data_IF_624550751584
#
_entry.id   IF_624550751584
#
_cell.length_a   1.000
_cell.length_b   1.000
_cell.length_c   1.000
_cell.angle_alpha   90.00
_cell.angle_beta   90.00
_cell.angle_gamma   90.00
#
_symmetry.space_group_name_H-M   'P 1'
#
loop_
_entity.id
_entity.type
_entity.pdbx_description
1 polymer ?
#
# COMPACT_ATOMS: atom_id res chain seq x y z
N UNK A 1 -7.33 16.25 1.56
CA UNK A 1 -5.84 16.14 1.90
C UNK A 1 -4.78 15.12 2.19
N UNK A 2 -4.19 14.82 1.22
CA UNK A 2 -2.53 13.36 1.75
C UNK A 2 -2.23 13.56 2.81
N UNK A 3 -1.80 12.73 4.43
CA UNK A 3 -1.15 12.95 5.39
C UNK A 3 0.19 12.73 4.81
N UNK A 4 1.13 14.18 5.46
CA UNK A 4 2.50 14.14 4.72
C UNK A 4 3.75 12.93 5.92
N UNK A 5 4.63 12.41 4.96
CA UNK A 5 5.07 11.29 6.39
C UNK A 5 6.32 12.04 6.52
N UNK A 6 6.71 12.39 7.82
CA UNK A 6 6.93 13.24 8.56
C UNK A 6 8.13 12.54 9.60
N UNK A 7 9.68 12.97 9.77
CA UNK A 7 10.26 12.80 10.77
C UNK A 7 10.10 13.48 11.84
N UNK A 8 10.47 13.13 12.96
CA UNK A 8 10.71 13.22 14.33
C UNK A 8 11.03 14.64 14.57
N UNK A 9 11.55 15.69 14.15
CA UNK A 9 11.85 16.79 14.12
C UNK A 9 10.88 17.74 13.55
N UNK A 10 9.88 17.41 12.55
CA UNK A 10 8.90 17.89 12.12
C UNK A 10 7.47 17.57 12.80
N UNK A 11 8.03 16.38 13.62
CA UNK A 11 6.47 15.94 14.08
C UNK A 11 6.53 16.83 15.66
N UNK A 12 7.71 17.43 15.85
CA UNK A 12 7.88 18.45 17.19
C UNK A 12 7.60 19.36 17.06
N UNK A 13 7.83 20.21 15.12
CA UNK A 13 7.37 21.26 14.84
C UNK A 13 5.70 21.50 14.99
N UNK A 14 5.32 20.36 14.79
CA UNK A 14 4.07 20.55 14.22
C UNK A 14 3.49 20.59 15.87
N UNK A 15 3.72 19.62 16.64
CA UNK A 15 3.26 19.46 18.17
C UNK A 15 3.37 21.14 18.78
N UNK A 16 4.49 21.68 18.60
CA UNK A 16 4.56 23.42 19.00
C UNK A 16 3.51 24.37 18.54
N UNK A 17 2.90 23.60 16.81
CA UNK A 17 2.44 24.64 16.28
C UNK A 17 1.21 24.83 17.10
N UNK A 18 0.38 23.40 17.64
CA UNK A 18 -0.53 22.86 18.22
C UNK A 18 -0.81 23.27 19.55
N UNK A 19 0.46 23.14 20.31
CA UNK A 19 0.56 24.00 21.57
C UNK A 19 0.31 25.51 21.86
N UNK A 20 0.76 26.61 20.27
CA UNK A 20 1.03 27.93 20.36
C UNK A 20 -0.60 28.03 20.16
N UNK A 21 -1.52 27.30 19.66
CA UNK A 21 -3.15 27.54 19.29
C UNK A 21 -3.69 27.13 20.49
N UNK A 22 -5.30 27.44 20.76
CA UNK A 22 -5.80 27.25 22.01
C UNK A 22 -5.83 25.57 22.49
N UNK A 23 -5.36 24.55 21.75
CA UNK A 23 -5.19 22.99 22.32
C UNK A 23 -4.01 23.08 23.20
N UNK A 24 -4.68 22.77 24.27
CA UNK A 24 -3.88 21.75 25.11
C UNK A 24 -2.74 20.58 24.59
N UNK A 25 -1.56 20.21 25.60
CA UNK A 25 -0.94 18.72 25.28
C UNK A 25 -1.99 17.86 25.97
N UNK A 26 -2.48 18.19 27.10
CA UNK A 26 -3.77 17.08 27.78
C UNK A 26 -4.66 16.68 27.28
N UNK A 27 -5.68 17.74 26.31
CA UNK A 27 -6.65 17.68 25.59
C UNK A 27 -5.87 16.12 24.09
N UNK A 28 -5.03 17.13 23.66
CA UNK A 28 -4.64 15.74 22.70
C UNK A 28 -4.16 14.61 23.35
N UNK A 29 -3.29 14.32 24.37
CA UNK A 29 -3.18 13.17 24.69
C UNK A 29 -4.57 12.59 25.12
N UNK A 30 -5.72 12.99 25.51
CA UNK A 30 -7.20 12.22 25.88
C UNK A 30 -7.20 11.96 24.97
N UNK A 31 -7.14 12.69 23.64
CA UNK A 31 -8.05 12.54 22.66
C UNK A 31 -7.07 11.33 21.84
N UNK A 32 -5.79 11.37 21.77
CA UNK A 32 -4.90 9.89 21.43
C UNK A 32 -5.31 8.83 22.35
N UNK A 33 -5.79 8.74 23.31
CA UNK A 33 -5.77 7.90 24.11
C UNK A 33 -7.29 7.42 23.68
N UNK A 34 -8.56 8.44 23.87
CA UNK A 34 -9.86 7.58 23.60
C UNK A 34 -9.34 6.72 21.60
N UNK A 35 -8.33 7.32 20.77
CA UNK A 35 -8.47 6.73 19.50
C UNK A 35 -7.48 5.43 19.88
N UNK A 36 -6.76 5.16 20.72
CA UNK A 36 -6.05 4.00 20.99
C UNK A 36 -7.13 3.51 21.64
N UNK A 37 -7.81 3.13 22.70
CA UNK A 37 -8.97 2.90 23.41
C UNK A 37 -10.14 2.40 22.58
N UNK A 38 -10.60 3.19 21.29
CA UNK A 38 -11.21 2.61 19.94
C UNK A 38 -10.74 1.68 19.27
N UNK A 39 -9.72 1.42 18.91
CA UNK A 39 -8.94 0.64 18.24
C UNK A 39 -8.91 -0.56 18.92
N UNK A 40 -8.01 -0.30 19.94
CA UNK A 40 -8.31 -1.69 21.29
C UNK A 40 -9.54 -2.63 21.05
N UNK A 41 -10.72 -1.93 21.45
CA UNK A 41 -11.65 -2.24 21.77
C UNK A 41 -12.44 -3.41 20.35
N UNK A 42 -11.88 -2.65 19.19
CA UNK A 42 -11.84 -3.53 17.55
C UNK A 42 -10.88 -4.87 17.45
N UNK A 43 -10.31 -4.76 18.20
CA UNK A 43 -9.24 -5.73 18.77
C UNK A 43 -9.68 -6.50 19.81
N UNK A 44 -10.44 -6.82 20.87
CA UNK A 44 -10.93 -7.30 21.61
C UNK A 44 -12.44 -7.59 22.48
N UNK A 45 -12.63 -8.43 22.78
CA UNK A 45 -14.29 -8.59 23.24
C UNK A 45 -14.09 -7.84 24.73
N UNK A 46 -15.74 -7.98 24.97
CA UNK A 46 -15.94 -7.49 26.10
C UNK A 46 -15.54 -8.58 27.08
N UNK A 47 -14.92 -8.15 28.57
CA UNK A 47 -14.40 -8.44 29.31
C UNK A 47 -13.16 -9.36 29.53
N UNK A 48 -12.64 -9.33 27.86
CA UNK A 48 -10.80 -9.70 27.80
C UNK A 48 -10.28 -8.44 28.72
N UNK A 49 -9.30 -9.41 29.00
CA UNK A 49 -7.97 -8.81 29.59
C UNK A 49 -7.25 -7.62 28.76
N UNK A 50 -7.21 -7.16 28.84
CA UNK A 50 -5.84 -5.86 27.90
C UNK A 50 -4.83 -4.84 29.48
N UNK A 51 -3.52 -5.62 28.79
CA UNK A 51 -2.44 -5.24 29.12
C UNK A 51 -2.17 -3.89 28.62
N UNK A 52 -1.64 -2.92 29.36
CA UNK A 52 -1.00 -1.65 29.38
C UNK A 52 0.21 -1.18 29.57
N UNK A 53 1.47 -1.24 29.15
CA UNK A 53 2.95 -1.03 29.23
C UNK A 53 2.80 0.48 28.88
N UNK A 54 2.67 1.63 29.65
CA UNK A 54 2.79 3.00 29.71
C UNK A 54 4.11 3.33 30.13
N UNK A 55 4.98 3.99 29.85
CA UNK A 55 6.09 4.53 29.95
C UNK A 55 6.09 5.77 30.75
N UNK A 56 7.62 6.77 30.68
CA UNK A 56 7.19 7.96 31.55
C UNK A 56 7.03 9.08 30.55
N UNK A 57 7.10 8.86 29.16
CA UNK A 57 7.01 10.26 28.51
C UNK A 57 5.65 10.48 27.90
N UNK A 58 5.02 11.38 27.07
CA UNK A 58 3.91 11.24 26.36
C UNK A 58 3.09 10.58 25.58
N UNK A 59 4.24 9.36 25.03
CA UNK A 59 3.66 7.59 24.47
C UNK A 59 3.19 6.90 25.70
N UNK A 60 3.44 6.92 27.08
CA UNK A 60 3.23 6.54 28.05
C UNK A 60 1.70 7.28 28.77
N UNK A 61 1.72 8.52 28.82
CA UNK A 61 0.42 9.23 28.74
C UNK A 61 -0.72 9.15 27.91
N UNK A 62 -0.25 8.66 26.90
CA UNK A 62 -1.63 8.40 26.09
C UNK A 62 -1.98 7.19 26.13
N UNK A 63 -0.96 6.30 26.59
CA UNK A 63 -1.71 4.85 26.76
C UNK A 63 -2.07 4.85 28.35
N UNK A 64 -1.92 5.86 29.20
CA UNK A 64 -2.39 5.46 30.37
C UNK A 64 -4.14 6.37 30.46
N UNK A 65 -4.23 7.40 29.21
CA UNK A 65 -5.50 8.09 28.93
C UNK A 65 -6.49 6.77 28.16
N UNK A 66 -5.46 6.01 27.47
CA UNK A 66 -6.27 4.75 26.92
C UNK A 66 -6.83 4.15 27.33
N UNK A 67 -6.76 3.67 28.86
CA UNK A 67 -7.13 2.91 29.92
C UNK A 67 -8.81 3.58 30.46
N UNK A 68 -8.32 4.62 29.98
CA UNK A 68 -9.91 5.91 30.47
C UNK A 68 -10.80 5.63 29.86
N UNK A 69 -11.04 4.68 28.54
CA UNK A 69 -11.90 4.67 27.50
C UNK A 69 -12.12 3.38 27.41
N UNK A 70 -11.30 2.35 28.23
CA UNK A 70 -11.69 1.13 27.86
C UNK A 70 -12.77 0.20 28.41
N UNK A 71 -14.03 1.04 28.55
CA UNK A 71 -15.16 0.12 28.95
C UNK A 71 -15.21 -1.29 28.73
N UNK A 72 -15.69 -1.56 29.85
CA UNK A 72 -16.34 -3.57 29.62
C UNK A 72 -15.21 -4.21 28.94
N UNK A 73 -13.56 -3.71 29.24
CA UNK A 73 -12.21 -4.51 29.64
C UNK A 73 -12.21 -4.78 31.16
N UNK A 74 -11.29 -5.59 31.15
CA UNK A 74 -10.43 -5.73 32.03
C UNK A 74 -9.12 -5.17 31.78
N UNK A 75 -8.90 -3.96 32.63
CA UNK A 75 -6.99 -3.17 32.60
C UNK A 75 -6.20 -3.90 33.26
N UNK A 76 -4.93 -3.86 33.00
CA UNK A 76 -3.68 -4.40 33.90
C UNK A 76 -2.71 -3.49 33.61
N UNK A 77 -2.85 -2.27 34.14
CA UNK A 77 -1.82 -1.36 34.08
C UNK A 77 -0.24 -1.32 34.75
N UNK A 78 0.56 -1.49 33.77
CA UNK A 78 2.19 -1.38 34.51
C UNK A 78 2.62 -0.04 34.30
N UNK A 79 3.25 0.71 34.86
CA UNK A 79 3.68 2.13 34.80
C UNK A 79 5.34 1.65 35.27
N UNK A 80 5.88 1.85 33.74
CA UNK A 80 7.63 1.33 34.08
C UNK A 80 8.31 2.26 33.69
N UNK A 81 9.08 2.83 35.17
CA UNK A 81 9.81 3.82 35.23
C UNK A 81 11.57 3.26 35.08
N UNK A 82 11.30 1.97 35.31
CA UNK A 82 13.35 1.23 35.37
C UNK A 82 12.59 -0.49 35.46
N UNK A 83 13.25 -0.94 34.18
CA UNK A 83 12.48 -2.29 33.40
C UNK A 83 13.48 -3.65 34.62
N UNK A 84 14.21 -3.36 35.53
CA UNK A 84 14.87 -4.32 36.32
C UNK A 84 13.61 -4.80 37.31
N UNK A 85 12.86 -3.66 37.71
CA UNK A 85 11.56 -3.65 38.74
C UNK A 85 10.60 -4.25 38.76
N UNK A 86 10.37 -4.48 36.96
CA UNK A 86 8.85 -4.55 36.41
C UNK A 86 8.84 -5.96 35.86
N UNK A 87 10.23 -6.85 35.46
CA UNK A 87 10.06 -8.13 34.77
C UNK A 87 9.35 -9.14 35.76
N UNK A 88 9.08 -9.52 37.11
CA UNK A 88 8.01 -10.16 37.68
C UNK A 88 6.84 -9.64 37.57
N UNK A 89 6.50 -8.41 37.70
CA UNK A 89 5.08 -8.32 37.61
C UNK A 89 4.75 -8.13 35.62
N UNK A 90 5.62 -7.98 35.21
CA UNK A 90 5.11 -8.20 33.49
C UNK A 90 4.55 -9.68 33.46
N UNK A 91 5.89 -10.56 34.47
CA UNK A 91 5.58 -12.39 33.93
C UNK A 91 4.49 -12.83 34.82
N UNK A 92 3.52 -12.00 35.78
CA UNK A 92 2.41 -12.10 36.12
C UNK A 92 1.59 -11.58 35.29
N UNK A 93 1.20 -10.49 34.74
CA UNK A 93 0.93 -10.25 34.08
C UNK A 93 0.49 -11.02 32.75
N UNK A 94 1.52 -11.03 31.63
CA UNK A 94 1.48 -11.76 30.67
C UNK A 94 1.02 -13.25 30.91
N UNK A 95 1.22 -13.96 31.96
CA UNK A 95 0.68 -15.48 32.95
C UNK A 95 -0.87 -15.48 32.47
N UNK A 96 -1.67 -14.34 33.15
CA UNK A 96 -2.88 -14.15 32.64
C UNK A 96 -3.45 -14.23 31.27
N UNK A 97 -2.87 -14.34 30.49
CA UNK A 97 -3.18 -14.74 28.84
C UNK A 97 -3.97 -13.32 28.11
N UNK A 98 -3.38 -12.11 28.79
CA UNK A 98 -4.51 -11.08 27.79
C UNK A 98 -4.36 -11.04 26.51
N UNK A 99 -5.51 -10.53 26.00
CA UNK A 99 -6.04 -10.88 24.58
C UNK A 99 -4.85 -9.78 23.83
N UNK A 100 -4.68 -8.29 24.50
CA UNK A 100 -4.02 -7.69 24.01
C UNK A 100 -3.12 -6.75 24.96
N UNK A 101 -1.81 -6.26 24.43
CA UNK A 101 -0.79 -5.29 24.98
C UNK A 101 -0.94 -4.21 24.71
N UNK A 102 -1.12 -3.01 25.03
CA UNK A 102 -0.93 -1.93 24.60
C UNK A 102 0.50 -1.23 24.84
N UNK A 103 1.35 -1.53 23.43
CA UNK A 103 2.87 -0.25 23.73
C UNK A 103 2.96 0.71 24.09
N UNK A 104 3.25 1.69 24.98
CA UNK A 104 3.44 3.13 25.09
C UNK A 104 4.66 3.37 25.69
N UNK A 105 5.78 2.51 25.84
CA UNK A 105 6.97 2.67 26.88
C UNK A 105 7.54 4.19 26.07
N UNK A 106 7.80 4.25 24.72
CA UNK A 106 8.44 4.89 23.81
C UNK A 106 7.54 5.51 22.68
N UNK A 107 8.09 6.86 22.73
CA UNK A 107 7.57 7.19 20.86
C UNK A 107 8.57 7.88 20.63
N UNK A 108 8.75 9.03 19.56
CA UNK A 108 9.36 9.50 19.10
C UNK A 108 10.48 10.23 19.89
N UNK A 109 10.75 10.33 21.00
CA UNK A 109 11.71 10.67 21.76
C UNK A 109 12.96 9.40 22.06
N UNK A 110 12.62 8.55 21.59
CA UNK A 110 13.67 7.33 21.68
C UNK A 110 14.62 7.46 20.80
N UNK A 111 16.16 8.19 21.47
CA UNK A 111 17.55 8.59 20.58
C UNK A 111 18.47 8.13 20.87
N UNK A 112 18.88 6.88 21.39
CA UNK A 112 19.99 6.12 22.28
C UNK A 112 19.51 4.89 22.28
N UNK A 113 20.52 4.20 22.41
CA UNK A 113 20.60 2.47 22.99
C UNK A 113 19.98 2.19 23.71
N UNK A 114 19.32 0.86 23.96
CA UNK A 114 18.40 0.37 25.18
C UNK A 114 19.02 -0.14 26.00
N UNK A 115 18.99 -0.34 27.38
CA UNK A 115 20.15 -0.90 28.03
C UNK A 115 19.42 -2.46 28.09
N UNK A 116 20.26 -3.37 28.73
CA UNK A 116 20.09 -4.69 29.18
C UNK A 116 18.84 -4.85 29.30
N UNK A 117 18.23 -4.19 30.30
CA UNK A 117 17.26 -4.30 31.20
C UNK A 117 15.72 -4.10 30.11
N UNK A 118 16.10 -2.84 29.62
CA UNK A 118 14.63 -2.80 28.38
C UNK A 118 14.82 -3.56 27.21
N UNK A 119 16.10 -4.10 26.80
CA UNK A 119 15.81 -5.21 25.84
C UNK A 119 15.69 -6.83 26.29
N UNK A 120 15.46 -6.51 27.86
CA UNK A 120 14.97 -8.27 28.25
C UNK A 120 13.13 -8.39 28.45
N UNK A 121 12.87 -7.00 28.91
CA UNK A 121 11.73 -6.37 28.99
C UNK A 121 10.92 -6.86 27.44
N UNK A 122 11.31 -5.94 26.26
CA UNK A 122 10.89 -6.27 25.15
C UNK A 122 10.58 -7.63 24.79
N UNK A 123 11.91 -8.28 24.42
CA UNK A 123 12.20 -9.73 23.89
C UNK A 123 10.96 -10.26 24.90
N UNK A 124 10.64 -10.33 26.08
CA UNK A 124 9.44 -11.13 26.87
C UNK A 124 8.38 -10.73 26.55
N UNK A 125 8.19 -9.29 26.42
CA UNK A 125 6.61 -8.88 25.38
C UNK A 125 6.31 -9.91 24.52
N UNK A 126 7.66 -9.66 23.24
CA UNK A 126 7.40 -10.48 22.12
C UNK A 126 7.41 -11.98 21.97
N UNK A 127 7.77 -12.46 22.89
CA UNK A 127 8.07 -13.93 22.99
C UNK A 127 6.82 -14.46 23.74
N UNK A 128 5.25 -13.54 23.91
CA UNK A 128 4.27 -13.73 24.74
C UNK A 128 3.39 -14.40 23.65
N UNK A 129 4.00 -13.36 22.08
CA UNK A 129 2.96 -13.79 20.94
C UNK A 129 1.26 -13.23 21.11
N UNK A 130 1.27 -12.20 22.03
CA UNK A 130 0.05 -11.70 22.35
C UNK A 130 0.18 -10.79 20.84
N UNK A 131 -1.32 -10.25 21.21
CA UNK A 131 -1.69 -8.87 20.12
C UNK A 131 -0.76 -8.12 20.54
N UNK A 132 -0.29 -6.84 20.04
CA UNK A 132 0.17 -5.73 20.35
C UNK A 132 -0.03 -4.73 19.26
N UNK A 133 -0.96 -3.66 19.68
CA UNK A 133 -1.24 -2.60 19.60
C UNK A 133 0.11 -1.26 20.07
N UNK A 134 0.76 -0.95 19.25
CA UNK A 134 1.83 0.03 19.47
C UNK A 134 1.10 1.38 18.88
N UNK A 135 1.79 2.23 20.00
CA UNK A 135 1.43 3.66 20.28
C UNK A 135 2.16 4.62 19.02
N UNK A 136 1.75 5.75 18.47
CA UNK A 136 2.89 6.07 17.52
C UNK A 136 3.75 5.50 17.16
N UNK A 137 5.00 5.36 17.55
CA UNK A 137 6.24 4.38 17.14
C UNK A 137 6.50 2.90 18.20
N UNK A 138 6.45 2.06 17.43
CA UNK A 138 6.93 0.88 18.20
C UNK A 138 8.27 1.02 19.27
N UNK A 139 7.99 0.64 20.39
CA UNK A 139 8.82 1.58 21.09
C UNK A 139 9.97 0.53 21.04
N UNK A 140 11.32 1.33 20.86
CA UNK A 140 12.54 0.29 20.67
C UNK A 140 13.25 0.82 19.98
N UNK A 141 11.79 0.86 18.30
CA UNK A 141 12.58 1.36 17.01
C UNK A 141 12.99 3.14 16.94
N UNK A 142 13.74 3.48 15.87
CA UNK A 142 13.79 4.71 15.82
C UNK A 142 13.07 5.22 14.49
N UNK A 143 12.13 6.50 14.82
CA UNK A 143 11.07 7.10 14.41
C UNK A 143 11.89 7.64 13.20
N UNK A 144 12.80 8.20 12.67
CA UNK A 144 13.68 8.64 11.46
C UNK A 144 14.29 7.11 10.46
N UNK A 145 15.17 6.68 11.13
CA UNK A 145 15.85 5.23 10.41
C UNK A 145 15.21 4.59 10.21
N UNK A 146 14.62 4.13 11.10
CA UNK A 146 13.52 2.21 11.19
C UNK A 146 14.79 1.66 11.44
N UNK A 147 16.08 2.12 12.66
CA UNK A 147 16.46 0.61 13.25
C UNK A 147 16.36 0.65 14.47
N UNK A 148 16.57 -0.45 15.17
CA UNK A 148 16.00 -0.47 16.27
C UNK A 148 17.11 -0.55 17.50
N UNK A 149 17.23 -0.10 18.37
CA UNK A 149 18.09 0.13 19.52
C UNK A 149 18.60 -0.86 20.70
N UNK A 150 18.46 -1.94 19.63
CA UNK A 150 19.01 -2.98 20.55
C UNK A 150 18.10 -3.86 20.56
N UNK A 151 16.42 -3.58 21.07
CA UNK A 151 15.55 -4.65 20.58
C UNK A 151 14.50 -3.20 20.16
N UNK A 152 13.23 -4.19 19.78
CA UNK A 152 12.09 -3.18 19.54
C UNK A 152 10.69 -4.33 19.55
N UNK A 153 9.84 -3.54 20.45
CA UNK A 153 8.28 -4.17 19.98
C UNK A 153 8.02 -4.59 18.50
N UNK A 154 7.64 -5.82 18.27
CA UNK A 154 6.96 -6.29 17.58
C UNK A 154 4.97 -6.10 17.11
N UNK A 155 4.92 -5.30 16.65
CA UNK A 155 3.73 -4.57 16.92
C UNK A 155 2.78 -5.52 15.94
N UNK A 156 1.46 -5.45 16.21
CA UNK A 156 0.44 -6.48 15.19
C UNK A 156 0.13 -5.23 14.65
N UNK A 157 -0.34 -3.78 14.99
CA UNK A 157 -0.72 -3.00 14.78
C UNK A 157 -0.12 -1.88 15.45
N UNK A 158 0.60 -0.62 14.38
CA UNK A 158 1.16 0.73 15.00
C UNK A 158 0.24 1.81 15.04
N UNK A 159 -0.48 2.59 15.79
CA UNK A 159 -1.38 3.38 15.44
C UNK A 159 -0.85 4.75 15.87
N UNK A 160 -0.14 5.49 14.20
CA UNK A 160 0.97 6.67 14.30
C UNK A 160 -0.17 8.00 14.42
N UNK A 161 0.46 8.82 15.58
CA UNK A 161 -0.09 10.18 15.51
C UNK A 161 -0.04 11.25 14.72
N UNK A 162 -0.72 11.50 14.25
CA UNK A 162 -0.83 12.60 13.43
C UNK A 162 -0.40 12.41 12.37
N UNK A 163 0.82 11.85 11.43
CA UNK A 163 1.44 11.49 10.19
C UNK A 163 2.68 10.03 10.66
N UNK A 164 2.25 9.69 9.56
CA UNK A 164 3.64 7.99 9.77
C UNK A 164 4.83 8.89 9.76
N UNK A 165 5.93 8.46 11.42
CA UNK A 165 7.56 8.87 10.93
C UNK A 165 8.19 7.72 9.81
N UNK A 166 8.66 8.58 8.68
CA UNK A 166 9.57 8.06 7.63
C UNK A 166 10.75 6.89 8.20
N UNK A 167 10.86 6.75 9.09
CA UNK A 167 12.04 5.20 9.99
C UNK A 167 10.43 4.23 9.57
N UNK A 168 8.94 4.62 9.63
CA UNK A 168 8.57 3.36 9.58
C UNK A 168 8.33 3.18 8.56
N UNK A 169 8.72 3.29 7.60
CA UNK A 169 8.70 3.22 6.14
C UNK A 169 9.78 2.23 5.84
N UNK A 170 11.12 2.00 6.30
CA UNK A 170 12.11 1.79 5.57
C UNK A 170 11.81 -0.39 6.31
N UNK A 171 12.97 -0.69 5.14
CA UNK A 171 12.79 -2.63 5.35
C UNK A 171 12.79 -2.58 6.64
N UNK A 172 14.07 -2.65 7.81
CA UNK A 172 14.53 -2.45 8.58
C UNK A 172 13.34 -2.35 9.94
N UNK A 173 12.84 -1.72 9.61
CA UNK A 173 11.46 -1.64 10.61
C UNK A 173 9.81 -2.31 9.93
N UNK A 174 10.10 -3.32 9.26
CA UNK A 174 8.82 -3.66 8.87
C UNK A 174 8.22 -4.84 10.06
N UNK A 175 9.28 -5.43 10.43
CA UNK A 175 9.37 -6.72 11.20
C UNK A 175 8.44 -6.53 12.54
N UNK A 176 8.51 -5.22 12.84
CA UNK A 176 8.47 -4.42 14.09
C UNK A 176 7.09 -3.82 14.08
N UNK A 177 6.61 -3.04 12.77
CA UNK A 177 5.35 -1.81 12.58
C UNK A 177 4.09 -2.95 12.49
N UNK A 178 4.16 -3.46 11.89
CA UNK A 178 2.92 -4.59 11.83
C UNK A 178 2.10 -3.81 10.65
N UNK A 179 0.57 -3.15 11.12
CA UNK A 179 0.32 -2.88 10.11
C UNK A 179 0.17 -1.46 10.34
N UNK A 180 0.33 -0.52 10.22
CA UNK A 180 0.99 1.35 10.39
C UNK A 180 -1.00 1.84 10.20
N UNK A 181 -1.16 2.58 10.88
CA UNK A 181 -2.45 3.02 11.02
C UNK A 181 -2.24 4.82 11.59
N UNK A 182 -2.89 5.84 11.12
CA UNK A 182 -3.00 7.09 11.14
C UNK A 182 -3.89 7.40 12.29
N UNK A 183 -3.64 7.65 13.35
CA UNK A 183 -4.54 8.42 14.49
C UNK A 183 -4.35 9.86 14.20
N UNK A 184 -5.96 10.19 13.67
CA UNK A 184 -6.36 11.22 12.68
C UNK A 184 -7.55 11.99 14.29
N UNK A 185 -7.72 13.21 14.02
CA UNK A 185 -8.56 13.98 14.47
C UNK A 185 -8.38 14.30 16.03
N UNK A 186 -7.23 13.95 16.62
CA UNK A 186 -6.40 13.87 18.05
C UNK A 186 -6.61 15.43 18.44
N UNK A 187 -6.82 16.57 17.62
CA UNK A 187 -6.64 18.04 17.78
C UNK A 187 -5.41 18.65 17.69
N UNK A 188 -4.54 17.93 16.66
CA UNK A 188 -3.64 18.60 16.23
C UNK A 188 -3.69 19.83 15.35
N UNK A 189 -3.84 21.12 14.65
CA UNK A 189 -3.74 21.71 13.83
C UNK A 189 -3.44 21.26 12.92
N UNK A 190 -3.97 22.01 11.90
CA UNK A 190 -3.41 21.56 10.25
C UNK A 190 -1.72 21.73 9.80
N UNK A 191 -1.23 20.73 9.71
CA UNK A 191 0.13 20.00 9.57
C UNK A 191 0.92 21.34 8.38
N UNK A 192 2.02 22.24 9.61
CA UNK A 192 2.66 23.29 8.97
C UNK A 192 3.80 22.72 8.01
N UNK A 193 4.35 21.64 8.16
CA UNK A 193 4.89 20.55 6.93
C UNK A 193 4.56 19.97 6.09
N UNK A 194 4.80 20.57 4.34
CA UNK A 194 4.67 19.85 3.53
C UNK A 194 6.24 18.65 2.82
N UNK A 195 5.53 17.58 2.26
CA UNK A 195 6.62 16.76 1.97
C UNK A 195 6.41 16.13 0.94
N UNK A 196 7.49 15.73 -0.17
CA UNK A 196 7.26 14.72 -0.96
C UNK A 196 6.48 13.63 -1.22
N UNK A 197 7.17 12.87 -0.12
CA UNK A 197 6.12 11.44 0.46
C UNK A 197 5.02 11.53 1.34
N UNK A 198 3.99 10.96 0.68
CA UNK A 198 2.79 10.92 1.26
C UNK A 198 1.99 9.41 1.70
N UNK A 199 1.38 9.98 2.75
CA UNK A 199 0.05 8.68 2.87
C UNK A 199 -0.87 8.62 2.79
N UNK A 200 -1.36 7.69 1.82
CA UNK A 200 -3.03 7.61 1.19
C UNK A 200 -3.72 7.20 2.04
N UNK A 201 -4.60 7.70 2.41
CA UNK A 201 -5.63 7.44 2.87
C UNK A 201 -7.05 7.25 1.87
N UNK A 202 -8.50 6.32 3.43
CA UNK A 202 -9.49 6.24 2.56
C UNK A 202 -10.15 7.72 1.81
N UNK A 203 -9.86 8.68 3.00
CA UNK A 203 -10.73 9.46 2.52
C UNK A 203 -10.43 10.78 1.16
N UNK A 204 -8.94 10.31 0.82
CA UNK A 204 -8.67 10.84 -0.35
C UNK A 204 -9.31 10.70 -1.99
N UNK A 205 -10.15 9.57 -1.35
CA UNK A 205 -11.26 8.93 -2.34
C UNK A 205 -12.69 9.20 -2.64
N UNK A 206 -12.94 10.38 -0.91
CA UNK A 206 -14.53 10.33 -1.14
C UNK A 206 -14.80 11.06 -2.59
N UNK A 207 -16.30 10.42 -3.08
CA UNK A 207 -17.09 10.65 -4.18
C UNK A 207 -15.92 10.44 -5.34
N UNK A 208 -14.87 9.12 -5.17
CA UNK A 208 -14.52 8.95 -6.32
C UNK A 208 -14.48 7.21 -6.66
N UNK A 209 -14.87 6.36 -7.68
CA UNK A 209 -15.11 6.93 -8.84
C UNK A 209 -16.48 7.65 -9.02
N UNK A 210 -16.36 9.23 -9.63
CA UNK A 210 -17.62 9.88 -10.19
C UNK A 210 -18.68 9.32 -10.33
N UNK A 211 -20.01 9.23 -9.78
CA UNK A 211 -21.10 8.86 -10.49
C UNK A 211 -21.42 9.34 -11.99
N UNK A 212 -21.03 7.59 -12.53
CA UNK A 212 -21.75 8.11 -14.22
C UNK A 212 -23.21 8.64 -14.42
N UNK A 213 -23.10 9.36 -16.01
CA UNK A 213 -23.71 9.96 -16.66
C UNK A 213 -24.83 8.78 -17.06
N UNK A 214 -26.40 8.88 -16.79
CA UNK A 214 -27.23 8.42 -16.60
C UNK A 214 -27.63 8.16 -18.49
N UNK A 215 -26.71 9.20 -18.78
CA UNK A 215 -27.41 8.93 -20.75
C UNK A 215 -26.05 8.54 -21.25
N UNK A 216 -25.16 7.76 -20.35
CA UNK A 216 -23.84 7.46 -21.05
C UNK A 216 -24.24 6.13 -21.64
N UNK A 217 -23.70 5.25 -22.65
CA UNK A 217 -23.60 4.77 -23.19
C UNK A 217 -22.32 3.86 -23.35
N UNK A 218 -21.85 2.33 -23.61
CA UNK A 218 -20.52 2.03 -23.54
C UNK A 218 -19.49 2.34 -24.40
N UNK A 219 -19.71 3.80 -25.36
CA UNK A 219 -18.59 4.22 -26.42
C UNK A 219 -18.15 5.32 -24.96
N UNK A 220 -18.97 5.70 -23.98
CA UNK A 220 -18.53 7.06 -23.29
C UNK A 220 -18.08 6.51 -22.00
N UNK A 221 -18.06 5.10 -21.86
CA UNK A 221 -16.88 4.72 -20.71
C UNK A 221 -15.51 3.62 -21.02
N UNK A 222 -15.46 4.47 -22.47
CA UNK A 222 -14.04 3.93 -22.96
C UNK A 222 -14.06 2.41 -23.67
N UNK A 223 -12.84 1.81 -24.03
CA UNK A 223 -12.68 0.76 -24.14
C UNK A 223 -11.16 -0.10 -24.28
N UNK A 224 -11.40 -0.37 -23.17
CA UNK A 224 -9.67 -1.14 -22.98
C UNK A 224 -9.30 -2.23 -24.03
N UNK A 225 -8.36 -1.93 -24.57
CA UNK A 225 -7.28 -3.05 -25.48
C UNK A 225 -6.63 -3.52 -24.50
N UNK A 226 -6.11 -5.34 -24.39
CA UNK A 226 -5.53 -5.86 -23.36
C UNK A 226 -4.55 -6.85 -24.48
N UNK A 227 -3.16 -6.58 -24.65
CA UNK A 227 -1.99 -7.78 -24.98
C UNK A 227 -1.67 -8.62 -23.82
N UNK A 228 -2.32 -9.70 -23.83
CA UNK A 228 -1.42 -10.49 -22.17
C UNK A 228 -2.02 -11.95 -22.77
N UNK A 229 -0.94 -13.21 -21.75
CA UNK A 229 -1.33 -14.29 -22.13
C UNK A 229 -0.72 -14.74 -23.12
N UNK A 230 0.17 -16.08 -22.98
CA UNK A 230 0.66 -17.16 -23.59
C UNK A 230 0.92 -18.16 -22.95
N UNK A 231 1.24 -19.59 -23.80
CA UNK A 231 1.32 -20.55 -23.11
C UNK A 231 1.80 -21.16 -22.04
N UNK A 232 1.20 -21.60 -21.67
CA UNK A 232 1.26 -21.66 -19.57
C UNK A 232 1.06 -20.52 -18.91
N UNK A 233 0.84 -19.62 -19.51
CA UNK A 233 0.31 -18.53 -18.88
C UNK A 233 -1.09 -17.72 -18.97
N UNK A 234 -1.60 -18.42 -19.32
CA UNK A 234 -3.39 -17.94 -19.92
C UNK A 234 -4.15 -17.41 -18.79
N UNK A 235 -3.58 -17.90 -17.35
CA UNK A 235 -4.49 -17.38 -16.24
C UNK A 235 -4.37 -16.02 -15.87
N UNK A 236 -3.24 -15.59 -16.20
CA UNK A 236 -3.12 -14.10 -15.91
C UNK A 236 -4.08 -13.16 -16.97
N UNK A 237 -3.95 -13.64 -18.39
CA UNK A 237 -4.59 -12.95 -19.08
C UNK A 237 -6.37 -12.73 -19.02
N UNK A 238 -6.71 -13.48 -18.13
CA UNK A 238 -7.89 -13.73 -17.72
C UNK A 238 -7.94 -13.37 -16.54
N UNK A 239 -7.28 -13.24 -15.52
CA UNK A 239 -7.34 -12.28 -14.48
C UNK A 239 -7.26 -10.39 -14.72
N UNK A 240 -6.33 -10.64 -15.40
CA UNK A 240 -6.26 -9.19 -15.84
C UNK A 240 -7.58 -8.45 -16.89
N UNK A 241 -7.97 -9.30 -17.48
CA UNK A 241 -9.04 -8.93 -18.23
C UNK A 241 -10.42 -8.36 -17.14
N UNK A 242 -10.88 -9.74 -16.10
CA UNK A 242 -11.78 -9.52 -15.07
C UNK A 242 -11.61 -8.72 -14.50
N UNK A 243 -10.39 -8.34 -13.79
CA UNK A 243 -10.11 -7.53 -13.07
C UNK A 243 -10.57 -5.68 -13.64
N UNK A 244 -9.86 -5.61 -15.18
CA UNK A 244 -10.54 -4.36 -15.80
C UNK A 244 -12.09 -4.35 -15.43
N UNK A 245 -12.36 -5.31 -16.12
CA UNK A 245 -14.34 -5.43 -16.12
C UNK A 245 -14.52 -5.07 -14.73
N UNK A 246 -14.23 -5.24 -13.89
CA UNK A 246 -14.41 -4.54 -12.06
C UNK A 246 -14.62 -3.31 -12.39
N UNK A 247 -13.45 -2.67 -12.83
CA UNK A 247 -12.81 -0.89 -13.34
C UNK A 247 -14.27 -0.66 -14.07
N UNK A 248 -15.52 -1.17 -14.62
CA UNK A 248 -16.47 -0.67 -15.69
C UNK A 248 -16.02 -0.08 -16.61
N UNK A 249 -14.89 -0.42 -17.49
CA UNK A 249 -14.98 -0.18 -18.48
C UNK A 249 -16.08 -0.17 -19.59
N UNK A 250 -16.71 0.91 -20.77
CA UNK A 250 -17.58 0.34 -21.59
C UNK A 250 -17.28 -1.00 -22.06
N UNK A 251 -15.95 -0.99 -22.69
CA UNK A 251 -15.83 -2.13 -23.39
C UNK A 251 -14.25 -2.70 -23.13
N UNK A 252 -14.20 -4.50 -23.18
CA UNK A 252 -12.66 -4.97 -22.95
C UNK A 252 -12.36 -5.30 -24.31
N UNK A 253 -11.66 -5.83 -24.55
CA UNK A 253 -10.71 -6.60 -25.98
C UNK A 253 -9.48 -7.24 -25.37
N UNK A 254 -9.29 -8.34 -25.44
CA UNK A 254 -8.25 -8.98 -25.01
C UNK A 254 -7.79 -9.51 -26.16
N UNK A 255 -6.12 -9.20 -26.60
CA UNK A 255 -5.61 -9.64 -27.43
C UNK A 255 -4.37 -11.12 -26.99
N UNK A 256 -4.86 -12.59 -27.13
CA UNK A 256 -3.98 -13.38 -26.87
C UNK A 256 -3.15 -14.24 -27.77
N UNK A 257 -2.57 -15.10 -27.30
CA UNK A 257 -1.69 -16.02 -27.86
C UNK A 257 -2.44 -16.88 -28.62
N UNK A 258 -2.06 -16.92 -30.34
CA UNK A 258 -3.43 -18.69 -30.62
C UNK A 258 -3.34 -19.27 -29.76
N UNK A 259 -2.54 -20.01 -29.31
CA UNK A 259 -2.46 -21.40 -28.99
C UNK A 259 -3.05 -20.93 -27.63
N UNK A 260 -3.70 -20.08 -27.06
CA UNK A 260 -4.45 -20.30 -25.86
C UNK A 260 -5.96 -19.72 -26.23
N UNK A 261 -6.02 -19.00 -27.61
CA UNK A 261 -7.35 -18.63 -27.99
C UNK A 261 -8.54 -19.29 -27.20
N UNK A 262 -8.86 -20.45 -27.44
CA UNK A 262 -10.45 -21.03 -27.06
C UNK A 262 -10.06 -21.76 -25.65
N UNK A 263 -9.34 -21.47 -24.63
CA UNK A 263 -9.22 -21.59 -23.66
C UNK A 263 -9.48 -20.49 -22.64
N UNK A 264 -9.17 -18.97 -23.23
CA UNK A 264 -9.59 -18.04 -22.78
C UNK A 264 -10.53 -17.49 -23.08
N UNK A 265 -11.09 -17.62 -24.33
CA UNK A 265 -12.25 -17.03 -24.51
C UNK A 265 -13.79 -18.27 -24.42
N UNK A 266 -13.34 -19.19 -23.66
CA UNK A 266 -14.29 -19.64 -22.68
C UNK A 266 -14.43 -19.54 -21.15
N UNK A 267 -13.34 -18.39 -20.77
CA UNK A 267 -13.49 -17.98 -19.93
C UNK A 267 -14.08 -16.61 -19.58
N UNK A 268 -14.25 -16.38 -20.58
CA UNK A 268 -14.43 -14.68 -20.92
C UNK A 268 -15.77 -14.79 -21.62
N UNK A 269 -16.68 -14.27 -21.05
CA UNK A 269 -17.88 -13.88 -21.53
C UNK A 269 -18.17 -12.76 -22.13
N UNK A 270 -17.70 -11.53 -21.30
CA UNK A 270 -18.11 -9.88 -21.29
C UNK A 270 -16.74 -9.50 -22.06
N UNK A 271 -15.97 -9.78 -22.48
CA UNK A 271 -14.77 -9.32 -22.78
C UNK A 271 -14.40 -9.90 -24.64
N UNK A 272 -14.42 -9.35 -25.51
CA UNK A 272 -14.16 -9.93 -27.06
C UNK A 272 -12.65 -9.77 -26.91
N UNK A 273 -12.62 -11.43 -27.27
CA UNK A 273 -11.26 -12.03 -27.21
C UNK A 273 -10.77 -12.73 -28.82
N UNK A 274 -9.55 -11.79 -28.87
CA UNK A 274 -8.65 -11.77 -30.10
C UNK A 274 -7.84 -12.54 -30.35
N UNK A 275 -6.97 -13.12 -31.04
CA UNK A 275 -5.76 -13.86 -31.34
C UNK A 275 -4.82 -12.34 -31.54
N UNK A 276 -3.52 -12.30 -30.65
CA UNK A 276 -2.59 -11.78 -30.97
C UNK A 276 -1.57 -11.82 -32.27
N UNK A 277 -1.42 -10.67 -33.15
CA UNK A 277 -0.82 -11.11 -34.45
C UNK A 277 0.43 -9.42 -34.55
N UNK A 278 1.45 -9.70 -34.92
CA UNK A 278 2.31 -8.65 -35.29
C UNK A 278 1.78 -7.84 -36.17
N UNK A 279 2.37 -6.48 -35.42
CA UNK A 279 1.09 -5.44 -36.64
C UNK A 279 -0.18 -5.39 -36.73
N UNK A 280 -0.88 -5.84 -35.64
CA UNK A 280 -2.22 -5.90 -35.18
C UNK A 280 -2.75 -4.27 -35.20
N UNK A 281 -4.27 -4.01 -35.76
CA UNK A 281 -4.61 -2.88 -35.23
C UNK A 281 -5.00 -2.86 -33.99
N UNK A 282 -5.44 -2.03 -33.13
CA UNK A 282 -6.62 -1.87 -32.28
C UNK A 282 -7.77 -1.45 -32.68
N UNK A 283 -8.93 -1.58 -32.17
CA UNK A 283 -10.29 -1.05 -32.82
C UNK A 283 -9.62 0.75 -32.50
N UNK A 284 -10.69 1.14 -33.48
CA UNK A 284 -11.17 2.66 -33.60
C UNK A 284 -11.21 3.25 -31.96
N UNK A 285 -12.36 2.35 -31.94
CA UNK A 285 -12.38 3.05 -30.15
C UNK A 285 -11.68 2.60 -28.98
N UNK A 286 -10.11 1.95 -29.63
CA UNK A 286 -9.36 1.64 -28.09
C UNK A 286 -9.29 3.42 -27.11
N UNK A 287 -9.44 3.04 -26.01
CA UNK A 287 -9.17 4.53 -25.14
C UNK A 287 -8.19 4.38 -24.35
N UNK A 288 -7.13 2.99 -24.20
CA UNK A 288 -6.54 2.83 -23.39
C UNK A 288 -5.52 1.52 -23.93
N UNK A 289 -4.41 1.01 -23.26
CA UNK A 289 -4.01 -0.09 -23.68
C UNK A 289 -3.06 -1.10 -22.48
N UNK A 290 -3.06 -1.93 -21.65
CA UNK A 290 -2.94 -3.02 -21.48
C UNK A 290 -1.94 -4.24 -21.84
N UNK A 291 -0.53 -3.65 -21.86
CA UNK A 291 0.48 -4.47 -22.02
C UNK A 291 1.48 -5.61 -21.12
N UNK A 292 1.70 -6.54 -21.17
CA UNK A 292 2.34 -7.67 -20.62
C UNK A 292 2.27 -9.35 -19.16
N UNK A 293 1.15 -8.58 -19.27
CA UNK A 293 0.39 -9.88 -17.99
C UNK A 293 0.74 -11.18 -19.08
N UNK A 294 1.31 -12.34 -18.34
CA UNK A 294 1.96 -13.54 -18.59
C UNK A 294 2.44 -13.97 -20.05
N UNK A 295 3.29 -12.86 -20.60
CA UNK A 295 3.40 -12.53 -22.22
C UNK A 295 5.34 -13.71 -21.91
N UNK A 296 5.36 -14.06 -20.86
CA UNK A 296 6.36 -15.01 -20.26
C UNK A 296 6.85 -16.08 -21.47
N UNK A 297 5.68 -16.55 -21.91
CA UNK A 297 5.54 -17.80 -22.70
C UNK A 297 5.73 -17.97 -24.11
N UNK A 298 5.84 -17.04 -24.91
CA UNK A 298 6.32 -16.34 -26.27
C UNK A 298 7.06 -17.21 -26.64
N UNK A 299 7.12 -17.76 -27.02
CA UNK A 299 7.95 -18.83 -27.89
C UNK A 299 7.70 -18.89 -29.19
N UNK A 300 8.47 -18.10 -29.71
CA UNK A 300 8.47 -17.75 -31.14
C UNK A 300 10.10 -16.96 -31.65
N UNK A 301 10.25 -17.50 -32.68
CA UNK A 301 11.87 -16.68 -33.08
C UNK A 301 11.39 -15.26 -33.48
N UNK A 302 12.81 -14.63 -33.53
CA UNK A 302 12.10 -12.85 -33.63
C UNK A 302 10.81 -12.18 -32.79
N UNK A 303 10.57 -12.92 -31.95
CA UNK A 303 9.43 -12.07 -31.73
C UNK A 303 9.48 -10.95 -30.53
N UNK A 304 10.70 -10.97 -29.76
CA UNK A 304 11.19 -10.23 -28.71
C UNK A 304 11.60 -9.36 -29.43
N UNK A 305 12.12 -8.92 -31.17
CA UNK A 305 12.48 -7.79 -31.30
C UNK A 305 11.54 -6.79 -31.99
N UNK A 306 10.32 -7.85 -32.22
CA UNK A 306 8.93 -7.68 -32.90
C UNK A 306 8.51 -7.10 -32.28
N UNK A 307 7.97 -7.57 -30.79
CA UNK A 307 7.54 -7.01 -29.59
C UNK A 307 8.24 -5.54 -28.82
N UNK A 308 9.05 -5.77 -29.14
CA UNK A 308 10.54 -4.20 -28.77
C UNK A 308 9.77 -3.01 -29.94
N UNK A 309 9.89 -3.36 -31.05
CA UNK A 309 9.22 -3.12 -32.03
C UNK A 309 8.15 -1.81 -31.91
N UNK A 310 6.90 -2.77 -31.54
CA UNK A 310 6.09 -2.52 -31.36
C UNK A 310 5.76 -2.03 -30.03
N UNK A 311 6.13 -1.92 -28.76
CA UNK A 311 6.51 -1.51 -27.39
C UNK A 311 7.21 0.28 -27.89
N UNK A 312 8.02 -0.23 -28.52
CA UNK A 312 8.48 1.45 -29.03
C UNK A 312 7.92 2.32 -29.58
N UNK A 313 7.17 2.01 -30.83
CA UNK A 313 6.15 2.42 -31.28
C UNK A 313 4.74 3.29 -30.33
N UNK A 314 4.11 2.05 -29.17
CA UNK A 314 3.35 2.40 -28.66
C UNK A 314 3.98 3.82 -27.16
N UNK A 315 5.04 3.17 -27.06
CA UNK A 315 5.60 4.37 -26.12
C UNK A 315 6.18 5.58 -26.68
N UNK A 316 6.37 6.05 -27.34
CA UNK A 316 7.02 7.03 -28.17
C UNK A 316 5.93 7.95 -28.90
N UNK A 317 4.90 7.04 -29.64
CA UNK A 317 4.34 7.80 -30.80
C UNK A 317 2.73 7.40 -30.48
N UNK A 318 2.25 6.65 -29.34
CA UNK A 318 0.83 6.47 -29.19
C UNK A 318 -0.18 7.94 -27.99
N UNK A 319 -0.91 8.26 -28.56
CA UNK A 319 -1.62 9.23 -27.12
C UNK A 319 -1.87 8.61 -26.55
N UNK A 320 -2.48 7.17 -26.38
CA UNK A 320 -3.87 6.59 -25.48
C UNK A 320 -2.80 6.35 -24.41
N UNK A 321 -3.35 6.18 -23.20
CA UNK A 321 -2.98 5.42 -21.91
C UNK A 321 -2.04 4.58 -22.02
N UNK A 322 -0.87 4.31 -21.65
CA UNK A 322 -0.29 2.33 -21.63
C UNK A 322 0.01 2.28 -20.38
N UNK A 323 -0.27 1.02 -19.75
CA UNK A 323 -0.35 0.50 -18.65
C UNK A 323 0.87 -0.58 -19.32
N UNK A 324 1.84 -0.73 -18.82
CA UNK A 324 2.90 -2.01 -18.89
C UNK A 324 3.38 -2.99 -17.94
N UNK A 325 3.10 -4.29 -17.68
CA UNK A 325 3.12 -4.53 -16.37
C UNK A 325 4.18 -5.93 -16.78
N UNK A 326 4.82 -6.56 -16.13
CA UNK A 326 5.76 -8.06 -16.06
C UNK A 326 6.65 -8.04 -17.00
N UNK A 327 6.47 -9.10 -18.12
CA UNK A 327 7.51 -9.36 -19.14
C UNK A 327 7.47 -8.07 -20.06
N UNK A 328 6.68 -7.29 -20.47
CA UNK A 328 6.45 -6.13 -21.21
C UNK A 328 7.09 -4.54 -21.03
N UNK A 329 7.69 -4.91 -19.50
CA UNK A 329 8.66 -3.84 -18.62
C UNK A 329 10.02 -3.89 -19.48
N UNK A 330 10.53 -4.97 -19.85
CA UNK A 330 11.66 -5.72 -20.93
C UNK A 330 12.00 -5.02 -22.00
N UNK A 331 10.56 -4.41 -22.77
CA UNK A 331 10.75 -3.79 -23.96
C UNK A 331 10.48 -2.49 -24.41
N UNK A 332 10.29 -1.83 -23.13
CA UNK A 332 9.82 -0.41 -23.37
C UNK A 332 11.48 0.47 -23.30
N UNK A 333 11.41 1.29 -24.35
CA UNK A 333 12.80 1.84 -24.76
C UNK A 333 12.47 3.26 -23.68
N UNK A 334 14.19 3.43 -23.29
CA UNK A 334 14.20 4.81 -22.47
C UNK A 334 14.35 5.83 -23.72
N UNK A 335 13.82 7.04 -22.65
CA UNK A 335 13.65 8.07 -23.37
C UNK A 335 12.22 8.78 -23.41
N UNK A 336 11.66 9.51 -23.98
CA UNK A 336 10.59 10.19 -23.81
C UNK A 336 9.54 10.07 -24.65
N UNK A 337 7.92 10.26 -24.37
CA UNK A 337 6.56 10.09 -24.59
C UNK A 337 5.89 11.23 -25.21
N UNK A 338 4.76 11.18 -25.62
CA UNK A 338 4.21 12.50 -25.99
C UNK A 338 3.74 12.77 -24.41
N UNK A 339 3.73 13.99 -24.67
CA UNK A 339 4.24 15.18 -23.74
C UNK A 339 2.27 15.34 -22.55
N UNK A 340 0.97 15.00 -23.44
CA UNK A 340 -0.17 14.49 -22.69
C UNK A 340 -0.32 13.48 -22.54
N UNK A 341 0.69 12.09 -23.42
CA UNK A 341 0.15 10.97 -22.84
C UNK A 341 0.75 10.43 -21.63
N UNK A 342 -0.36 9.33 -21.50
CA UNK A 342 -0.46 8.60 -20.02
C UNK A 342 0.48 7.47 -19.91
N UNK A 343 1.54 7.15 -19.30
CA UNK A 343 2.37 6.10 -19.34
C UNK A 343 2.57 5.93 -17.79
N UNK A 344 1.96 4.16 -17.81
CA UNK A 344 2.35 4.00 -16.19
C UNK A 344 2.72 2.54 -16.39
N UNK A 345 3.75 2.19 -15.31
CA UNK A 345 4.75 1.10 -15.36
C UNK A 345 4.23 0.38 -13.86
N UNK A 346 4.61 -1.10 -13.44
CA UNK A 346 3.85 -1.63 -12.40
C UNK A 346 4.62 -2.55 -11.67
N UNK A 347 6.00 -2.25 -11.66
CA UNK A 347 7.39 -2.97 -11.47
C UNK A 347 7.54 -3.52 -10.27
N UNK A 348 7.45 -4.84 -9.58
CA UNK A 348 7.88 -5.64 -8.04
C UNK A 348 9.82 -5.45 -7.95
N UNK A 349 9.61 -5.19 -7.16
CA UNK A 349 11.32 -5.02 -6.77
C UNK A 349 12.26 -5.67 -7.44
N UNK A 350 11.87 -6.99 -8.18
CA UNK A 350 12.92 -7.71 -8.87
C UNK A 350 12.42 -6.56 -10.25
N UNK A 351 11.53 -6.73 -10.65
CA UNK A 351 11.49 -6.10 -12.18
C UNK A 351 12.08 -4.54 -12.16
N UNK A 352 12.21 -4.17 -11.14
CA UNK A 352 12.74 -2.89 -10.92
C UNK A 352 14.15 -2.89 -10.78
N UNK A 353 14.31 -3.81 -9.86
CA UNK A 353 16.04 -4.04 -10.17
C UNK A 353 16.67 -4.25 -12.03
N UNK A 354 15.63 -5.48 -12.48
CA UNK A 354 16.21 -5.43 -13.65
C UNK A 354 15.84 -4.29 -14.55
N UNK A 355 15.15 -3.30 -14.90
CA UNK A 355 15.22 -1.79 -15.31
C UNK A 355 16.16 -0.93 -14.67
N UNK A 356 16.69 -0.79 -13.66
CA UNK A 356 17.76 -0.02 -12.93
C UNK A 356 19.25 -0.78 -13.06
N UNK A 357 19.67 -2.19 -13.75
CA UNK A 357 20.71 -2.78 -13.91
C UNK A 357 21.65 -2.91 -12.48
N UNK A 358 20.48 -3.12 -11.09
CA UNK A 358 20.57 -3.86 -9.33
C UNK A 358 20.09 -5.02 -9.30
N UNK A 359 20.53 -4.73 -7.47
CA UNK A 359 19.35 -5.98 -7.34
C UNK A 359 18.25 -5.53 -6.34
N UNK A 360 17.13 -6.32 -6.36
CA UNK A 360 15.98 -6.19 -5.29
C UNK A 360 16.22 -5.79 -3.93
N UNK A 361 17.52 -6.08 -3.45
CA UNK A 361 17.72 -5.90 -1.74
C UNK A 361 18.42 -4.27 -1.97
N UNK A 362 18.62 -3.77 -3.06
CA UNK A 362 19.15 -2.28 -3.48
C UNK A 362 17.79 -1.58 -3.56
N UNK A 363 16.78 -1.84 -4.59
CA UNK A 363 15.55 -1.15 -4.37
C UNK A 363 14.86 -0.87 -3.57
N UNK A 364 14.98 -2.15 -2.52
CA UNK A 364 13.87 -2.09 -1.10
C UNK A 364 14.67 -1.23 -0.51
N UNK A 365 16.19 -1.59 -0.26
CA UNK A 365 16.41 -0.24 0.65
C UNK A 365 16.42 1.35 0.13
N UNK A 366 16.01 1.30 -0.89
CA UNK A 366 15.61 3.00 -1.61
C UNK A 366 15.12 2.80 -2.38
N UNK A 367 13.59 2.65 -1.76
CA UNK A 367 12.50 2.68 -3.02
C UNK A 367 12.06 3.81 -3.46
N UNK A 368 12.28 5.09 -2.41
CA UNK A 368 11.57 6.43 -2.87
C UNK A 368 12.77 6.33 -4.73
N UNK A 369 13.84 6.82 -3.75
CA UNK A 369 15.01 7.04 -5.22
C UNK A 369 14.75 5.76 -6.67
N UNK A 370 14.75 5.18 -5.89
CA UNK A 370 14.34 3.95 -7.22
C UNK A 370 13.22 4.19 -7.88
N UNK A 371 12.06 4.31 -7.59
CA UNK A 371 11.07 5.04 -8.09
C UNK A 371 11.62 6.22 -8.99
N UNK A 372 11.85 7.29 -8.72
CA UNK A 372 12.14 8.25 -9.15
C UNK A 372 13.11 7.66 -10.41
N UNK A 373 14.25 7.17 -10.21
CA UNK A 373 14.92 6.94 -11.26
C UNK A 373 14.44 6.31 -12.33
N UNK A 374 13.69 5.16 -12.20
CA UNK A 374 12.56 4.22 -13.07
C UNK A 374 11.84 5.49 -13.83
N UNK A 375 11.37 6.44 -13.29
CA UNK A 375 10.36 7.34 -14.05
C UNK A 375 10.87 8.40 -14.76
N UNK A 376 12.60 8.71 -14.11
CA UNK A 376 12.98 9.47 -15.05
C UNK A 376 13.53 8.59 -16.41
N UNK A 377 14.09 7.83 -16.22
CA UNK A 377 14.61 6.89 -17.30
C UNK A 377 13.62 6.33 -18.74
N UNK A 378 12.50 6.39 -18.40
CA UNK A 378 11.12 6.23 -18.96
C UNK A 378 10.50 7.45 -19.58
N UNK A 379 11.14 8.61 -19.22
CA UNK A 379 10.40 9.94 -19.66
C UNK A 379 9.24 10.70 -18.86
N UNK A 380 9.63 10.48 -17.56
CA UNK A 380 8.62 10.92 -16.36
C UNK A 380 7.19 10.07 -16.23
N UNK A 381 7.44 8.70 -16.44
CA UNK A 381 6.11 7.57 -16.21
C UNK A 381 5.68 7.78 -15.26
N UNK A 382 4.52 7.70 -14.37
CA UNK A 382 4.08 7.00 -13.06
C UNK A 382 4.11 5.64 -12.76
N UNK A 383 4.99 5.32 -12.20
CA UNK A 383 5.47 4.26 -11.63
C UNK A 383 4.61 3.63 -10.46
N UNK A 384 4.28 2.47 -10.28
CA UNK A 384 3.61 1.73 -9.44
C UNK A 384 4.80 0.99 -8.90
N UNK A 385 5.45 1.35 -7.64
CA UNK A 385 6.23 0.25 -7.36
C UNK A 385 6.23 -0.74 -5.94
N UNK A 386 5.58 -1.93 -6.63
CA UNK A 386 4.69 -2.78 -6.13
C UNK A 386 5.51 -3.46 -4.82
N UNK A 387 5.17 -4.19 -3.75
CA UNK A 387 5.34 -4.17 -2.29
C UNK A 387 5.05 -4.10 -1.15
N UNK A 388 5.33 -4.51 0.26
CA UNK A 388 4.75 -3.51 1.27
C UNK A 388 4.92 -2.06 1.23
N UNK A 389 4.01 -1.68 1.29
CA UNK A 389 3.43 -0.57 1.46
C UNK A 389 3.96 0.22 0.08
N UNK A 390 3.15 -0.22 -1.39
CA UNK A 390 3.61 -0.09 -2.32
C UNK A 390 3.35 1.57 -2.66
N UNK A 391 4.31 2.34 -3.37
CA UNK A 391 4.86 3.79 -3.54
C UNK A 391 4.33 4.09 -5.15
N UNK A 392 3.75 5.00 -5.14
CA UNK A 392 2.89 5.43 -6.42
C UNK A 392 3.53 7.04 -6.83
N UNK A 393 4.32 7.43 -7.90
CA UNK A 393 4.66 8.53 -8.06
C UNK A 393 5.42 8.53 -9.62
N UNK A 394 5.81 9.56 -9.69
CA UNK A 394 6.71 9.97 -10.99
C UNK A 394 8.38 10.85 -10.88
N UNK A 395 8.98 10.44 -11.22
CA UNK A 395 10.47 11.45 -11.08
C UNK A 395 10.24 12.71 -10.34
N UNK A 396 9.36 13.81 -10.53
CA UNK A 396 8.94 14.73 -10.17
C UNK A 396 6.98 14.96 -9.30
N UNK A 397 7.62 15.79 -8.31
CA UNK A 397 6.60 15.87 -7.77
C UNK A 397 6.10 15.23 -6.53
N UNK A 398 4.72 15.16 -6.30
CA UNK A 398 4.72 14.01 -4.68
C UNK A 398 4.71 12.38 -5.04
N UNK A 399 5.16 11.52 -3.94
CA UNK A 399 4.92 10.08 -3.97
C UNK A 399 3.97 9.83 -3.18
N UNK A 400 3.61 8.53 -3.29
CA UNK A 400 2.51 8.25 -1.94
C UNK A 400 2.56 6.74 -2.07
N UNK A 401 2.34 6.59 -0.76
CA UNK A 401 2.41 5.54 -0.10
C UNK A 401 1.08 4.77 0.47
N UNK A 402 0.70 3.68 -0.57
CA UNK A 402 -0.33 2.63 0.06
C UNK A 402 0.02 2.09 0.90
N UNK A 403 -1.29 2.15 2.07
CA UNK A 403 -0.96 1.27 3.45
C UNK A 403 -1.81 -0.11 2.75
N UNK A 404 -2.85 -0.09 2.50
CA UNK A 404 -3.89 -1.05 2.13
C UNK A 404 -2.74 -2.23 1.37
N UNK A 405 -3.81 -3.62 2.07
CA UNK A 405 -2.92 -4.71 1.27
C UNK A 405 -2.61 -5.17 2.81
N UNK A 406 -2.20 -7.09 2.22
CA UNK A 406 -1.60 -7.94 3.37
C UNK A 406 -0.70 -8.93 2.76
N UNK A 407 0.07 -9.38 3.34
CA UNK A 407 1.24 -10.49 2.50
C UNK A 407 0.52 -11.85 2.04
N UNK A 408 -0.69 -12.23 1.91
CA UNK A 408 -1.72 -13.13 1.52
C UNK A 408 -1.62 -12.33 0.24
N UNK A 409 -1.42 -11.37 -0.45
CA UNK A 409 -1.15 -10.91 -2.05
C UNK A 409 -0.09 -10.97 -2.78
N UNK A 410 1.15 -12.12 -1.94
CA UNK A 410 2.35 -12.83 -2.30
C UNK A 410 1.83 -14.14 -3.07
N UNK A 411 0.63 -14.01 -4.40
CA UNK A 411 -0.04 -15.17 -4.92
C UNK A 411 0.41 -14.80 -6.41
N UNK A 412 0.56 -15.91 -7.15
CA UNK A 412 0.81 -15.78 -8.66
C UNK A 412 -0.40 -14.93 -8.90
N UNK A 413 -0.73 -14.00 -9.94
CA UNK A 413 -1.84 -13.28 -10.60
C UNK A 413 -2.52 -12.23 -9.91
N UNK A 414 -1.84 -11.68 -8.69
CA UNK A 414 -2.09 -10.56 -7.51
C UNK A 414 -1.65 -9.00 -8.36
N UNK A 415 -0.76 -9.32 -9.12
CA UNK A 415 -0.30 -8.32 -10.54
C UNK A 415 -0.98 -8.00 -11.47
N UNK A 416 -1.20 -9.22 -11.99
CA UNK A 416 -2.15 -8.97 -13.10
C UNK A 416 -3.81 -8.37 -12.51
N UNK A 417 -4.23 -8.96 -11.79
CA UNK A 417 -5.22 -8.36 -11.52
C UNK A 417 -5.32 -7.00 -11.10
N UNK A 418 -4.14 -6.33 -10.19
CA UNK A 418 -3.97 -4.23 -9.95
C UNK A 418 -3.63 -4.01 -11.77
N UNK A 419 -2.64 -5.03 -12.75
CA UNK A 419 -2.67 -3.60 -13.72
C UNK A 419 -3.95 -3.80 -14.32
N UNK A 420 -4.85 -4.87 -14.60
CA UNK A 420 -6.22 -4.81 -15.20
C UNK A 420 -7.01 -3.97 -14.61
N UNK A 421 -7.10 -3.93 -13.22
CA UNK A 421 -8.02 -2.76 -12.28
C UNK A 421 -7.72 -1.19 -13.15
N UNK A 422 -6.18 -0.96 -12.76
CA UNK A 422 -5.93 0.46 -13.37
C UNK A 422 -5.93 0.56 -14.52
N UNK A 423 -5.93 -0.25 -15.44
CA UNK A 423 -6.01 0.00 -17.19
C UNK A 423 -7.22 0.16 -17.70
N UNK A 424 -8.65 -0.48 -16.90
CA UNK A 424 -9.45 -0.51 -16.96
C UNK A 424 -10.31 0.88 -16.17
N UNK A 425 -9.89 1.39 -15.32
CA UNK A 425 -9.85 2.68 -14.87
C UNK A 425 -9.57 4.10 -15.49
N UNK A 426 -8.11 3.94 -16.36
CA UNK A 426 -7.68 4.46 -17.20
C UNK A 426 -8.42 4.25 -18.32
N UNK A 427 -9.08 3.92 -19.24
CA UNK A 427 -9.57 3.51 -20.25
C UNK A 427 -10.82 4.39 -20.23
N UNK A 428 -11.16 4.92 -18.79
CA UNK A 428 -12.48 5.76 -19.13
C UNK A 428 -12.13 6.53 -19.42
N UNK A 429 -12.62 8.08 -20.59
CA UNK A 429 -11.87 9.44 -20.29
C UNK A 429 -12.37 10.11 -19.29
N UNK A 430 -13.54 10.18 -18.82
CA UNK A 430 -13.93 11.01 -17.45
C UNK A 430 -13.19 10.99 -16.20
N UNK A 431 -11.96 10.01 -15.79
CA UNK A 431 -11.86 9.75 -15.23
C UNK A 431 -10.09 9.95 -15.05
N UNK A 432 -9.73 10.85 -16.43
CA UNK A 432 -8.17 10.95 -16.93
C UNK A 432 -7.96 12.18 -16.37
N UNK A 433 -8.98 13.06 -15.91
CA UNK A 433 -8.63 14.49 -15.40
C UNK A 433 -7.72 14.46 -13.99
N UNK A 434 -7.90 13.30 -13.40
CA UNK A 434 -6.92 12.81 -12.31
C UNK A 434 -6.27 11.97 -12.22
N UNK A 435 -5.16 11.52 -13.31
CA UNK A 435 -4.40 10.51 -13.20
C UNK A 435 -3.79 9.68 -12.06
N UNK A 436 -3.54 10.39 -11.63
CA UNK A 436 -2.80 10.54 -9.98
C UNK A 436 -3.50 9.66 -9.15
N UNK A 437 -5.10 10.44 -8.88
CA UNK A 437 -6.42 9.71 -8.09
C UNK A 437 -6.76 8.76 -8.62
N UNK A 438 -6.75 8.29 -9.99
CA UNK A 438 -7.27 6.97 -10.63
C UNK A 438 -6.07 5.96 -10.04
N UNK A 439 -5.15 6.33 -10.02
CA UNK A 439 -3.57 4.89 -9.63
C UNK A 439 -3.53 4.99 -8.41
N UNK A 440 -4.08 6.07 -7.77
CA UNK A 440 -3.97 5.73 -5.92
C UNK A 440 -5.13 5.40 -5.47
N UNK A 441 -6.22 5.06 -6.20
CA UNK A 441 -7.52 4.82 -5.72
C UNK A 441 -7.23 3.42 -6.36
N UNK A 442 -6.88 2.89 -7.59
CA UNK A 442 -6.66 1.41 -7.81
C UNK A 442 -5.88 0.65 -6.87
N UNK A 443 -4.66 0.77 -6.73
CA UNK A 443 -3.37 0.74 -5.59
C UNK A 443 -4.08 0.40 -4.05
N UNK A 444 -5.21 1.66 -4.19
CA UNK A 444 -5.74 1.15 -2.40
C UNK A 444 -6.89 0.02 -2.81
N UNK A 445 -7.50 0.17 -3.29
CA UNK A 445 -9.19 -0.63 -3.52
C UNK A 445 -8.74 -1.82 -3.67
N UNK A 446 -7.61 -2.40 -4.55
CA UNK A 446 -6.94 -4.15 -4.49
C UNK A 446 -6.64 -3.88 -3.32
N UNK A 447 -5.41 -3.27 -2.73
CA UNK A 447 -4.90 -3.85 -0.69
C UNK A 447 -6.41 -4.01 -0.30
N UNK A 448 -7.31 -3.31 -0.61
CA UNK A 448 -8.25 -3.02 0.76
C UNK A 448 -9.36 -4.34 0.42
N UNK A 449 -9.76 -4.80 -0.82
CA UNK A 449 -10.29 -5.75 -1.14
C UNK A 449 -9.48 -7.20 -0.49
N UNK A 450 -8.18 -7.08 -0.66
CA UNK A 450 -7.46 -8.19 0.31
C UNK A 450 -7.54 -8.67 1.78
N UNK A 451 -7.50 -6.69 2.08
CA UNK A 451 -8.07 -6.63 3.53
C UNK A 451 -9.12 -7.53 4.13
N UNK A 452 -10.54 -7.13 3.00
CA UNK A 452 -11.16 -7.43 3.61
C UNK A 452 -11.13 -8.76 3.33
N UNK A 453 -11.14 -9.36 2.58
CA UNK A 453 -10.96 -11.24 2.48
C UNK A 453 -9.72 -11.76 3.52
N UNK A 454 -9.48 -11.25 3.64
CA UNK A 454 -8.66 -11.72 5.15
C UNK A 454 -9.10 -11.88 6.26
N UNK A 455 -10.14 -10.58 6.38
CA UNK A 455 -10.97 -10.14 7.64
C UNK A 455 -12.16 -11.40 7.88
N UNK A 456 -12.31 -11.80 6.59
CA UNK A 456 -13.87 -12.46 6.04
C UNK A 456 -13.47 -14.39 6.37
N UNK A 457 -11.99 -14.58 5.97
CA UNK A 457 -11.68 -16.13 5.46
C UNK A 457 -10.40 -16.16 5.77
N UNK A 458 -9.75 -17.59 6.01
CA UNK A 458 -8.75 -17.76 6.60
C UNK A 458 -7.88 -17.87 5.44
N UNK A 459 -7.91 -18.28 4.24
CA UNK A 459 -7.78 -18.15 3.14
C UNK A 459 -8.51 -18.01 1.91
N UNK A 460 -7.67 -17.21 1.18
CA UNK A 460 -9.05 -16.77 0.02
C UNK A 460 -7.37 -16.80 -1.55
N UNK A 461 -8.00 -17.14 -2.74
CA UNK A 461 -7.03 -17.05 -3.65
C UNK A 461 -7.46 -16.18 -4.79
N UNK A 462 -6.61 -15.68 -5.77
CA UNK A 462 -6.65 -14.27 -6.71
C UNK A 462 -7.79 -14.34 -7.28
N UNK A 463 -8.32 -15.42 -7.51
CA UNK A 463 -10.09 -15.39 -8.00
C UNK A 463 -10.88 -14.48 -6.90
N UNK A 464 -10.56 -14.87 -5.91
CA UNK A 464 -11.37 -14.02 -5.30
C UNK A 464 -11.43 -12.66 -5.07
N UNK A 465 -10.10 -12.60 -4.85
CA UNK A 465 -10.21 -10.74 -5.33
C UNK A 465 -10.04 -10.33 -6.27
N UNK A 466 -10.08 -11.01 -7.65
CA UNK A 466 -10.87 -10.13 -8.61
C UNK A 466 -12.34 -10.09 -7.54
N UNK A 467 -13.47 -10.57 -7.55
CA UNK A 467 -14.41 -10.78 -7.34
C UNK A 467 -14.80 -9.87 -6.30
N UNK A 468 -13.86 -9.85 -4.96
CA UNK A 468 -13.96 -8.60 -4.24
C UNK A 468 -13.45 -7.21 -3.83
N UNK A 469 -12.85 -7.14 -5.16
CA UNK A 469 -12.17 -5.82 -5.78
C UNK A 469 -13.27 -4.98 -6.30
N UNK A 470 -14.99 -5.42 -6.79
CA UNK A 470 -15.88 -4.64 -6.94
C UNK A 470 -16.98 -4.47 -5.58
N UNK A 471 -16.83 -4.68 -5.06
CA UNK A 471 -17.21 -4.81 -3.18
C UNK A 471 -16.89 -3.66 -2.41
N UNK A 472 -15.84 -3.44 -2.54
CA UNK A 472 -15.55 -2.89 -1.52
C UNK A 472 -15.63 -1.02 -1.56
N UNK A 473 -16.13 -0.44 -0.72
CA UNK A 473 -16.82 0.77 -0.41
C UNK A 473 -15.97 1.70 0.07
#
# INVERSE_FOLDING_TARGET
MSVPVINSAQMREWERATWASSQTEAEVIRRVGKRVARRARRLTRSDDLILILAGKGNNGADARAAGEFLDGRKIELLEIAAPENFLPALETALAQKPALVIDGLFGIGLNRPLDIGWMKLIHRVNQSKILILAIDVPSGLNADTGENFGAAIEATITLTVGAPKIGMLAQSAWPFVGRLEVAEDVGLVSCPVETELNWTQPEDFQDFPPRRNVAGHKGSFGHLAIVAGSLGFHGASVLAARAAQRAQPGLVTLFAQEKIYSVVASQLQAAMVNVWKPAMQFPKSTSAILIGSGLAGIDLPDLPDKMKIFMKWLWTESDLPIIVDATALDWIPAGEFPKNAIRVVTPHPGEAAHLLKTTAEKVQANRVESLREISKQLGNCWVVLKGHQTLIGRAEGEIFVNPSGNPHLAQGGSGDVLAGFIAGLLAQPPLRADVEKVIRYAVWQHGNAADGLQAARANWVVEDLVDEIGNVR
#
